data_IF_628398201374
#
_entry.id   IF_628398201374
#
_cell.length_a   1.000
_cell.length_b   1.000
_cell.length_c   1.000
_cell.angle_alpha   90.00
_cell.angle_beta   90.00
_cell.angle_gamma   90.00
#
_symmetry.space_group_name_H-M   'P 1'
#
loop_
_entity.id
_entity.type
_entity.pdbx_description
1 polymer ?
#
# COMPACT_ATOMS: atom_id res chain seq x y z
N UNK A 1 40.72 3.41 44.57
CA UNK A 1 40.38 5.09 44.10
C UNK A 1 41.64 5.04 44.02
N UNK A 2 41.54 5.10 42.31
CA UNK A 2 40.51 6.03 41.72
C UNK A 2 40.71 4.96 40.62
N UNK A 3 39.93 4.97 39.64
CA UNK A 3 38.68 5.88 38.45
C UNK A 3 38.06 4.69 37.69
N UNK A 4 36.96 5.17 37.02
CA UNK A 4 35.79 4.89 36.23
C UNK A 4 36.30 5.46 34.57
N UNK A 5 35.50 4.22 33.68
CA UNK A 5 35.19 5.09 32.56
C UNK A 5 36.42 4.82 31.17
N UNK A 6 35.64 3.43 30.50
CA UNK A 6 35.98 3.81 28.84
C UNK A 6 34.79 2.95 28.53
N UNK A 7 33.58 3.31 28.26
CA UNK A 7 32.90 3.36 27.18
C UNK A 7 32.97 2.61 26.05
N UNK A 8 31.62 1.83 25.92
CA UNK A 8 31.02 0.78 25.34
C UNK A 8 31.19 1.27 23.25
N UNK A 9 31.01 0.86 22.19
CA UNK A 9 31.26 1.20 20.81
C UNK A 9 29.86 1.55 20.37
N UNK A 10 29.07 2.38 20.71
CA UNK A 10 28.51 2.87 19.51
C UNK A 10 27.40 1.98 18.84
N UNK A 11 26.41 1.64 19.22
CA UNK A 11 25.33 0.87 18.47
C UNK A 11 24.86 1.46 17.36
N UNK A 12 25.02 2.00 16.17
CA UNK A 12 24.47 2.72 15.00
C UNK A 12 22.89 2.31 15.14
N UNK A 13 21.91 3.33 15.06
CA UNK A 13 20.82 3.12 14.79
C UNK A 13 20.38 2.22 13.61
N UNK A 14 19.78 1.03 13.20
CA UNK A 14 19.74 0.50 12.09
C UNK A 14 19.08 1.38 11.49
N UNK A 15 19.31 1.93 10.18
CA UNK A 15 18.38 2.92 9.13
C UNK A 15 16.70 2.16 9.27
N UNK A 16 16.04 2.68 9.31
CA UNK A 16 14.60 2.78 9.36
C UNK A 16 14.26 2.85 7.65
N UNK A 17 13.79 1.65 7.10
CA UNK A 17 13.80 1.46 5.78
C UNK A 17 12.48 1.85 5.48
N UNK A 18 12.13 3.41 4.75
CA UNK A 18 10.63 3.81 4.43
C UNK A 18 10.61 2.70 3.33
N UNK A 19 8.96 1.94 3.37
CA UNK A 19 8.53 1.63 2.29
C UNK A 19 7.00 2.65 2.05
N UNK A 20 7.36 3.31 0.85
CA UNK A 20 6.35 3.85 0.16
C UNK A 20 5.58 3.70 -0.78
N UNK A 21 4.08 3.39 -0.57
CA UNK A 21 3.35 2.65 -1.45
C UNK A 21 2.89 3.37 -2.30
N UNK A 22 2.76 3.15 -3.19
CA UNK A 22 2.46 3.76 -4.73
C UNK A 22 1.47 4.23 -5.08
N UNK A 23 1.11 5.48 -5.44
CA UNK A 23 0.08 5.84 -6.46
C UNK A 23 0.03 7.06 -7.11
N UNK A 24 0.18 6.65 -8.57
CA UNK A 24 -0.12 7.69 -9.38
C UNK A 24 -1.37 8.36 -9.88
N UNK A 25 -1.50 9.38 -8.99
CA UNK A 25 -3.27 10.07 -9.43
C UNK A 25 -2.60 10.79 -10.26
N UNK A 26 -3.30 10.73 -11.41
CA UNK A 26 -3.61 11.66 -12.74
C UNK A 26 -3.55 13.04 -12.21
N UNK A 27 -2.94 14.09 -12.35
CA UNK A 27 -3.12 14.84 -12.37
C UNK A 27 -2.24 15.50 -11.03
N UNK A 28 -1.87 15.03 -10.42
CA UNK A 28 -0.82 15.82 -9.41
C UNK A 28 0.95 15.02 -8.89
N UNK A 29 1.77 16.37 -9.47
CA UNK A 29 2.90 16.29 -9.19
C UNK A 29 3.59 14.26 -9.69
N UNK A 30 4.30 14.24 -10.95
CA UNK A 30 5.11 13.27 -11.75
C UNK A 30 5.69 12.33 -10.45
N UNK A 31 5.61 10.63 -10.98
CA UNK A 31 6.41 10.23 -9.75
C UNK A 31 7.81 10.17 -9.55
N UNK A 32 8.58 10.89 -10.11
CA UNK A 32 10.15 11.07 -10.07
C UNK A 32 10.02 12.75 -9.35
N UNK A 33 8.99 13.47 -9.05
CA UNK A 33 8.63 14.48 -8.24
C UNK A 33 8.46 14.01 -6.59
N UNK A 34 7.61 13.23 -6.79
CA UNK A 34 7.95 12.48 -5.00
C UNK A 34 8.89 11.96 -4.59
N UNK A 35 9.77 10.99 -5.75
CA UNK A 35 11.04 10.36 -5.24
C UNK A 35 11.77 11.90 -4.98
N UNK A 36 12.10 12.63 -5.69
CA UNK A 36 12.99 13.83 -5.29
C UNK A 36 12.56 14.58 -4.07
N UNK A 37 11.11 14.77 -3.92
CA UNK A 37 10.46 15.44 -2.48
C UNK A 37 11.03 14.07 -1.33
N UNK A 38 11.26 12.80 -1.43
CA UNK A 38 11.29 12.00 0.04
C UNK A 38 12.69 12.11 0.23
N UNK A 39 13.79 12.32 -0.57
CA UNK A 39 15.20 12.59 -0.49
C UNK A 39 14.97 13.88 0.02
N UNK A 40 14.71 14.87 -0.46
CA UNK A 40 15.08 16.21 -0.32
C UNK A 40 14.39 16.60 0.94
N UNK A 41 13.62 16.10 1.32
CA UNK A 41 12.55 16.50 2.84
C UNK A 41 12.85 15.80 3.70
N UNK A 42 12.87 14.68 3.62
CA UNK A 42 13.22 13.71 4.59
C UNK A 42 14.49 12.99 4.58
N UNK A 43 15.03 13.19 3.85
CA UNK A 43 16.48 12.66 3.75
C UNK A 43 16.64 10.42 3.33
N UNK A 44 15.45 10.72 3.24
CA UNK A 44 15.30 8.95 3.07
C UNK A 44 15.33 8.49 1.87
N UNK A 45 16.23 7.62 1.52
CA UNK A 45 16.29 6.69 0.21
C UNK A 45 15.05 6.13 0.00
N UNK A 46 14.29 6.32 -1.16
CA UNK A 46 13.05 4.81 -1.84
C UNK A 46 14.13 3.71 -1.91
N UNK A 47 13.75 2.82 -1.29
CA UNK A 47 14.57 0.97 -2.13
C UNK A 47 13.87 0.47 -2.74
N UNK A 48 12.63 0.56 -2.33
CA UNK A 48 11.40 -0.76 -3.16
C UNK A 48 10.37 0.27 -3.27
N UNK A 49 9.47 -0.15 -4.64
CA UNK A 49 8.30 0.36 -4.87
C UNK A 49 7.33 -0.67 -4.87
N UNK A 50 6.26 -0.65 -4.31
CA UNK A 50 5.02 -1.83 -4.51
C UNK A 50 3.38 -0.93 -4.78
N UNK A 51 3.10 -2.15 -5.73
CA UNK A 51 1.94 -1.73 -6.68
C UNK A 51 0.27 -2.40 -6.07
N UNK A 52 -0.53 -2.09 -5.10
CA UNK A 52 -1.50 -2.58 -4.51
C UNK A 52 -2.63 -3.18 -5.53
N UNK A 53 -2.40 -2.71 -6.86
CA UNK A 53 -3.33 -3.43 -7.93
C UNK A 53 -2.69 -2.94 -9.33
N UNK A 54 -3.59 -3.70 -10.09
CA UNK A 54 -2.51 -3.51 -11.54
C UNK A 54 -3.69 -2.19 -12.32
N UNK A 55 -4.56 -1.79 -11.98
CA UNK A 55 -4.75 -0.38 -12.53
C UNK A 55 -3.29 1.00 -13.23
N UNK A 56 -3.18 1.49 -13.91
CA UNK A 56 -2.07 2.29 -14.14
C UNK A 56 -2.17 3.85 -12.91
N UNK A 57 -3.02 3.90 -12.22
CA UNK A 57 -2.95 4.95 -11.16
C UNK A 57 -1.99 4.19 -9.87
N UNK A 58 -1.21 3.06 -10.00
CA UNK A 58 -0.83 2.27 -9.35
C UNK A 58 0.65 1.34 -10.10
N UNK A 59 0.63 1.24 -11.19
CA UNK A 59 1.99 1.20 -12.32
C UNK A 59 2.60 1.94 -13.03
N UNK A 60 1.93 3.12 -13.19
CA UNK A 60 2.05 4.18 -13.84
C UNK A 60 3.23 5.03 -13.86
N UNK A 61 3.91 4.39 -13.29
CA UNK A 61 5.46 4.89 -12.69
C UNK A 61 6.83 3.38 -12.83
N UNK A 62 6.37 2.64 -13.00
CA UNK A 62 7.30 1.96 -12.91
C UNK A 62 8.55 2.12 -13.85
N UNK A 63 8.37 3.04 -14.90
CA UNK A 63 9.47 3.97 -15.57
C UNK A 63 10.58 4.44 -15.07
N UNK A 64 9.75 5.28 -13.88
CA UNK A 64 10.69 6.25 -13.61
C UNK A 64 11.35 5.17 -12.14
N UNK A 65 10.99 4.18 -11.63
CA UNK A 65 11.60 3.60 -10.04
C UNK A 65 12.66 2.54 -11.11
N UNK A 66 12.62 1.90 -12.45
CA UNK A 66 13.55 1.26 -13.22
C UNK A 66 14.45 2.04 -13.70
N UNK A 67 14.35 3.91 -14.36
CA UNK A 67 15.34 4.27 -14.21
C UNK A 67 16.19 4.60 -13.25
N UNK A 68 15.63 4.45 -12.29
CA UNK A 68 16.40 4.79 -10.62
C UNK A 68 16.85 3.36 -9.89
N UNK A 69 16.89 2.58 -10.82
CA UNK A 69 17.36 0.95 -10.52
C UNK A 69 16.55 1.10 -8.73
N UNK A 70 15.16 1.21 -8.57
CA UNK A 70 14.46 0.91 -7.82
C UNK A 70 13.83 -0.44 -8.10
N UNK A 71 13.86 -1.28 -7.44
CA UNK A 71 12.79 -2.37 -7.87
C UNK A 71 11.73 -2.65 -6.97
N UNK A 72 10.64 -2.72 -7.73
CA UNK A 72 8.78 -3.16 -7.97
C UNK A 72 8.60 -4.23 -7.60
N UNK A 73 7.47 -4.10 -6.99
CA UNK A 73 6.63 -5.51 -6.75
C UNK A 73 5.27 -5.55 -6.47
N UNK A 74 4.53 -5.93 -7.09
CA UNK A 74 3.07 -6.56 -6.37
C UNK A 74 2.60 -7.94 -6.00
N UNK A 75 1.47 -8.10 -5.61
CA UNK A 75 1.02 -9.93 -5.53
C UNK A 75 0.66 -10.25 -6.99
N UNK A 76 0.66 -11.70 -7.17
CA UNK A 76 1.23 -12.60 -8.21
C UNK A 76 0.18 -12.12 -9.47
N UNK A 77 -1.16 -12.32 -8.82
CA UNK A 77 -2.26 -11.80 -9.37
C UNK A 77 -2.37 -10.25 -10.10
N UNK A 78 -1.62 -9.27 -9.63
CA UNK A 78 -1.44 -8.12 -10.47
C UNK A 78 -0.21 -8.37 -11.75
N UNK A 79 0.71 -9.03 -11.07
CA UNK A 79 1.53 -9.31 -12.45
C UNK A 79 1.11 -9.96 -13.45
N UNK A 80 0.43 -11.40 -13.51
CA UNK A 80 -0.63 -12.09 -14.38
C UNK A 80 -1.22 -10.85 -15.13
N UNK A 81 -1.47 -9.85 -14.65
CA UNK A 81 -2.65 -8.95 -15.34
C UNK A 81 -2.33 -8.07 -16.35
N UNK A 82 -0.97 -7.47 -15.36
CA UNK A 82 -0.08 -6.63 -16.25
C UNK A 82 0.63 -7.30 -17.47
N UNK A 83 1.05 -8.21 -17.69
CA UNK A 83 1.60 -9.62 -18.33
C UNK A 83 0.68 -9.69 -20.01
N UNK A 84 -1.24 -9.84 -19.19
CA UNK A 84 -1.99 -10.15 -20.39
C UNK A 84 -2.58 -8.60 -20.56
N UNK A 85 -2.79 -7.30 -20.31
CA UNK A 85 -2.43 -6.15 -20.77
C UNK A 85 -1.48 -5.22 -20.85
N UNK A 86 -0.15 -5.82 -21.17
CA UNK A 86 0.95 -5.20 -21.61
C UNK A 86 1.19 -3.84 -21.18
N UNK A 87 1.05 -3.96 -19.56
CA UNK A 87 1.71 -2.81 -18.75
C UNK A 87 3.03 -3.45 -18.10
N UNK A 88 3.58 -2.51 -17.35
CA UNK A 88 4.66 -2.69 -16.60
C UNK A 88 4.64 -3.90 -15.61
N UNK A 89 5.45 -5.19 -15.79
CA UNK A 89 5.31 -6.25 -15.49
C UNK A 89 6.11 -5.78 -13.69
N UNK A 90 5.73 -6.02 -13.00
CA UNK A 90 6.01 -5.69 -11.56
C UNK A 90 7.36 -7.61 -10.92
N UNK A 91 7.54 -7.08 -10.02
CA UNK A 91 8.44 -8.90 -9.21
C UNK A 91 7.08 -9.04 -8.15
N UNK A 92 7.32 -10.52 -8.44
CA UNK A 92 6.19 -11.03 -7.76
C UNK A 92 6.73 -10.43 -6.04
N UNK A 93 5.62 -10.92 -4.76
CA UNK A 93 6.02 -11.37 -3.68
C UNK A 93 5.66 -12.53 -3.40
N UNK A 94 5.40 -13.27 -2.48
CA UNK A 94 5.23 -14.58 -2.45
C UNK A 94 3.27 -14.27 -2.59
N UNK A 95 2.95 -15.88 -2.59
CA UNK A 95 1.17 -15.65 -3.02
C UNK A 95 0.07 -15.67 -2.30
N UNK A 96 0.11 -14.71 -1.28
CA UNK A 96 -1.32 -15.13 -0.45
C UNK A 96 -2.05 -14.98 -1.10
N UNK A 97 -3.16 -16.68 0.11
CA UNK A 97 -4.60 -16.89 -0.63
C UNK A 97 -5.60 -15.67 0.17
N UNK A 98 -6.92 -15.26 -0.26
CA UNK A 98 -7.55 -14.11 0.87
C UNK A 98 -7.32 -14.08 2.21
N UNK A 99 -7.18 -13.20 3.01
CA UNK A 99 -6.68 -12.89 4.34
C UNK A 99 -5.79 -13.64 4.85
N UNK A 100 -4.67 -13.91 3.78
CA UNK A 100 -3.26 -13.74 4.25
C UNK A 100 -2.43 -12.47 4.23
N UNK A 101 -0.81 -12.58 4.77
CA UNK A 101 -0.50 -11.74 4.66
C UNK A 101 1.20 -12.08 4.23
N UNK A 102 1.83 -10.82 3.63
CA UNK A 102 3.36 -11.45 3.56
C UNK A 102 4.30 -9.84 4.62
N UNK A 103 4.94 -10.27 4.85
CA UNK A 103 6.37 -9.88 5.46
C UNK A 103 6.86 -8.84 4.66
N UNK A 104 6.91 -7.46 4.43
CA UNK A 104 7.80 -6.94 3.46
C UNK A 104 8.70 -5.43 4.21
N UNK A 105 9.26 -6.23 4.77
CA UNK A 105 9.85 -4.69 5.69
C UNK A 105 9.79 -4.48 7.04
N UNK A 106 9.24 -3.21 7.14
CA UNK A 106 8.25 -2.87 7.98
C UNK A 106 7.19 -2.60 8.35
N UNK A 107 6.32 -3.53 7.26
CA UNK A 107 4.95 -3.57 6.85
C UNK A 107 4.32 -5.09 6.54
N UNK A 108 3.14 -4.70 6.33
CA UNK A 108 2.94 -6.09 5.86
C UNK A 108 2.10 -5.87 5.06
N UNK A 109 1.62 -6.87 3.71
CA UNK A 109 1.07 -6.79 2.89
C UNK A 109 -0.26 -7.74 3.02
N UNK A 110 -0.95 -7.48 2.74
CA UNK A 110 -2.58 -8.14 2.78
C UNK A 110 -3.40 -8.27 2.02
N UNK A 111 -3.67 -9.47 1.70
CA UNK A 111 -4.40 -9.65 0.53
C UNK A 111 -5.95 -9.60 0.92
N UNK A 112 -7.01 -9.13 0.86
CA UNK A 112 -8.15 -8.96 1.49
C UNK A 112 -8.91 -10.14 0.55
N UNK A 113 -8.63 -10.52 -0.37
CA UNK A 113 -9.22 -11.33 -1.31
C UNK A 113 -10.22 -9.82 -2.74
N UNK A 114 -10.35 -10.49 -3.26
CA UNK A 114 -10.93 -9.50 -4.77
C UNK A 114 -12.24 -8.06 -4.30
N UNK A 115 -11.90 -7.32 -4.37
CA UNK A 115 -13.22 -5.79 -4.35
C UNK A 115 -13.39 -4.79 -5.08
N UNK A 116 -11.94 -3.62 -5.50
CA UNK A 116 -12.21 -2.65 -6.38
C UNK A 116 -11.64 -3.74 -7.48
N UNK A 117 -10.50 -4.37 -6.90
CA UNK A 117 -10.01 -5.19 -8.33
C UNK A 117 -9.67 -6.58 -7.64
N UNK A 118 -9.62 -8.16 -8.49
CA UNK A 118 -9.54 -8.82 -8.11
C UNK A 118 -8.11 -9.04 -7.15
N UNK A 119 -7.32 -8.59 -7.31
CA UNK A 119 -5.53 -8.26 -7.30
C UNK A 119 -5.67 -7.53 -6.33
N UNK A 120 -6.73 -6.11 -5.71
CA UNK A 120 -6.11 -5.46 -5.00
C UNK A 120 -5.59 -5.97 -3.32
N UNK A 121 -4.86 -5.24 -2.61
CA UNK A 121 -3.58 -5.22 -1.79
C UNK A 121 -4.04 -4.10 -1.16
N UNK A 122 -3.65 -4.05 0.54
CA UNK A 122 -3.42 -3.38 1.62
C UNK A 122 -2.14 -3.60 2.11
N UNK A 123 -1.72 -2.19 2.79
CA UNK A 123 -0.43 -2.23 3.21
C UNK A 123 -0.72 -2.00 4.88
N UNK A 124 -0.40 -2.75 6.07
CA UNK A 124 -0.48 -2.20 7.41
C UNK A 124 0.96 -2.03 7.61
N UNK A 125 0.83 -0.77 8.82
CA UNK A 125 1.75 -0.08 9.04
C UNK A 125 2.06 -0.21 11.08
N UNK A 126 3.03 -1.61 11.11
CA UNK A 126 1.91 -1.99 12.69
C UNK A 126 2.70 -0.90 13.80
N UNK A 127 4.01 -0.39 13.61
CA UNK A 127 4.05 1.10 14.60
C UNK A 127 3.19 2.11 14.49
N UNK A 128 2.58 2.54 13.13
CA UNK A 128 1.71 3.56 13.36
C UNK A 128 0.43 3.09 13.58
N UNK A 129 -0.15 2.21 13.55
CA UNK A 129 -1.81 1.76 13.61
C UNK A 129 -2.24 1.93 12.23
N UNK A 130 -1.67 2.13 11.68
CA UNK A 130 -2.10 2.69 10.08
C UNK A 130 -2.26 1.94 8.80
N UNK A 131 -3.39 1.97 7.86
CA UNK A 131 -3.41 1.23 7.16
C UNK A 131 -3.95 2.11 5.75
N UNK A 132 -3.02 1.36 4.84
CA UNK A 132 -3.42 2.26 3.30
C UNK A 132 -4.15 0.77 2.37
N UNK A 133 -5.48 1.74 2.62
CA UNK A 133 -6.40 0.04 2.18
C UNK A 133 -7.23 0.83 0.54
N UNK A 134 -5.87 1.64 -0.09
CA UNK A 134 -6.02 1.78 -1.83
C UNK A 134 -7.13 1.69 -2.29
N UNK A 135 -7.15 1.58 -3.50
CA UNK A 135 -8.80 1.96 -4.42
C UNK A 135 -9.97 0.70 -3.64
N UNK A 136 -9.73 -0.13 -2.72
CA UNK A 136 -10.69 -1.00 -2.10
C UNK A 136 -11.08 -0.28 -0.99
N UNK A 137 -10.73 0.70 -0.40
CA UNK A 137 -11.79 1.89 0.14
C UNK A 137 -11.71 3.20 0.12
N UNK A 138 -12.54 3.41 0.50
CA UNK A 138 -13.64 4.60 -0.48
C UNK A 138 -13.25 6.13 0.79
N UNK A 139 -13.10 7.04 0.95
CA UNK A 139 -13.14 7.66 1.39
C UNK A 139 -14.50 8.63 1.97
N UNK A 140 -14.11 8.85 3.47
CA UNK A 140 -16.10 9.22 4.13
C UNK A 140 -16.68 10.17 2.91
N UNK A 141 -15.98 11.56 1.82
CA UNK A 141 -17.14 12.47 1.07
C UNK A 141 -17.37 12.24 -0.24
N UNK A 142 -17.65 10.20 -0.52
CA UNK A 142 -17.59 10.19 -1.91
C UNK A 142 -19.40 8.73 -0.95
N UNK A 143 -20.22 8.96 -2.08
CA UNK A 143 -21.49 8.76 -1.96
C UNK A 143 -21.69 7.50 -2.70
N UNK A 144 -20.29 7.12 -3.46
CA UNK A 144 -20.42 5.53 -4.45
C UNK A 144 -19.07 5.26 -4.85
N UNK A 145 -19.08 4.34 -4.96
CA UNK A 145 -17.63 2.85 -5.50
C UNK A 145 -16.88 3.70 -6.17
N UNK A 146 -17.23 5.04 -6.86
CA UNK A 146 -16.45 4.91 -8.17
C UNK A 146 -16.33 4.81 -9.08
N UNK A 147 -15.38 3.94 -9.78
CA UNK A 147 -14.93 3.48 -10.97
C UNK A 147 -15.33 1.70 -10.84
N UNK A 148 -16.05 0.77 -11.13
CA UNK A 148 -16.43 -1.15 -10.57
C UNK A 148 -16.44 -1.76 -11.96
N UNK A 149 -15.67 -1.68 -13.06
CA UNK A 149 -15.68 -1.87 -14.12
C UNK A 149 -15.08 -3.31 -14.34
N UNK A 150 -13.84 -3.13 -13.24
CA UNK A 150 -13.37 -4.49 -12.86
C UNK A 150 -13.25 -4.91 -11.32
N UNK A 151 -14.59 -4.55 -10.48
CA UNK A 151 -14.71 -4.99 -9.34
C UNK A 151 -15.44 -6.29 -9.22
N UNK A 152 -14.94 -7.34 -7.94
CA UNK A 152 -16.01 -7.92 -7.37
C UNK A 152 -16.57 -7.39 -6.74
N UNK A 153 -18.33 -7.18 -6.82
CA UNK A 153 -18.90 -6.83 -6.21
C UNK A 153 -19.79 -7.30 -5.08
N UNK A 154 -19.45 -8.84 -5.31
CA UNK A 154 -20.02 -10.16 -4.26
C UNK A 154 -19.06 -9.98 -3.39
N UNK A 155 -17.88 -10.26 -3.32
CA UNK A 155 -16.45 -10.54 -2.56
C UNK A 155 -15.66 -9.09 -2.09
N UNK A 156 -16.41 -8.30 -2.49
CA UNK A 156 -15.56 -6.85 -1.18
C UNK A 156 -16.30 -6.56 -0.87
N UNK A 157 -17.59 -6.60 -0.06
CA UNK A 157 -17.92 -6.94 1.57
C UNK A 157 -16.86 -7.32 2.24
N UNK A 158 -17.01 -8.63 2.23
CA UNK A 158 -16.19 -9.89 2.88
C UNK A 158 -14.33 -9.37 2.80
N UNK A 159 -13.59 -8.74 1.73
CA UNK A 159 -12.96 -8.39 1.88
C UNK A 159 -12.74 -6.83 2.64
N UNK A 160 -13.96 -6.07 2.68
CA UNK A 160 -13.59 -5.13 4.17
C UNK A 160 -13.69 -5.55 5.03
N UNK A 161 -14.73 -6.87 5.33
CA UNK A 161 -14.72 -7.15 6.82
C UNK A 161 -13.58 -8.15 7.25
N UNK A 162 -12.86 -8.90 6.22
CA UNK A 162 -11.80 -9.07 6.48
C UNK A 162 -10.71 -8.56 7.11
N UNK A 163 -10.51 -6.98 6.47
CA UNK A 163 -9.74 -5.89 7.26
C UNK A 163 -10.04 -5.11 8.52
N UNK A 164 -11.53 -5.12 8.67
CA UNK A 164 -11.56 -4.77 9.71
C UNK A 164 -11.02 -5.75 11.10
N UNK A 165 -11.29 -7.44 10.55
CA UNK A 165 -11.23 -8.16 11.60
C UNK A 165 -9.93 -8.39 11.95
N UNK A 166 -9.11 -8.24 10.89
CA UNK A 166 -8.10 -8.37 10.88
C UNK A 166 -6.74 -7.27 11.82
N UNK A 167 -7.02 -5.71 11.66
CA UNK A 167 -6.85 -4.75 12.30
C UNK A 167 -7.82 -3.93 13.36
N UNK A 168 -8.04 -4.45 14.29
CA UNK A 168 -9.00 -3.98 15.16
C UNK A 168 -8.36 -2.82 16.01
N UNK A 169 -7.05 -2.57 15.67
CA UNK A 169 -6.33 -1.60 16.43
C UNK A 169 -6.23 -0.44 15.23
N UNK A 170 -6.57 -0.65 14.03
CA UNK A 170 -6.62 0.45 13.44
C UNK A 170 -6.80 1.91 13.37
N UNK A 171 -6.28 2.78 13.79
CA UNK A 171 -6.18 4.34 14.02
C UNK A 171 -6.58 5.56 12.58
N UNK A 172 -5.72 5.06 11.85
CA UNK A 172 -5.71 5.80 10.62
C UNK A 172 -5.78 4.64 9.52
N UNK A 173 -6.46 5.23 8.63
CA UNK A 173 -6.89 4.88 7.11
C UNK A 173 -6.63 5.67 6.05
N UNK A 174 -5.87 4.79 5.17
CA UNK A 174 -5.42 6.07 3.90
C UNK A 174 -6.24 5.21 2.66
N UNK A 175 -7.00 6.10 2.33
CA UNK A 175 -8.11 5.24 0.84
C UNK A 175 -7.24 5.74 -0.54
N UNK A 176 -7.58 4.95 -1.53
CA UNK A 176 -7.01 5.17 -2.64
C UNK A 176 -7.00 6.64 -3.17
N UNK A 177 -8.39 7.38 -3.02
CA UNK A 177 -8.59 8.42 -3.09
C UNK A 177 -8.95 8.77 -2.29
N UNK A 178 -9.55 10.50 -2.18
CA UNK A 178 -10.04 11.43 -1.24
C UNK A 178 -9.50 11.55 0.26
N UNK A 179 -9.53 11.95 1.29
CA UNK A 179 -9.38 12.36 2.38
C UNK A 179 -8.88 11.11 3.10
N UNK A 180 -7.87 11.24 4.39
CA UNK A 180 -7.61 10.54 4.89
C UNK A 180 -8.71 10.49 6.26
N UNK A 181 -8.76 9.05 6.94
CA UNK A 181 -9.79 9.30 7.79
C UNK A 181 -9.39 8.12 9.22
N UNK A 182 -10.23 7.52 9.61
CA UNK A 182 -9.94 6.16 10.69
C UNK A 182 -11.12 4.80 9.97
N UNK A 183 -10.64 4.22 11.36
CA UNK A 183 -11.52 3.15 11.23
C UNK A 183 -13.18 3.47 10.58
N UNK A 184 -13.69 4.31 10.57
CA UNK A 184 -15.44 4.20 9.99
C UNK A 184 -15.18 4.66 8.03
N UNK A 185 -13.82 4.52 7.66
CA UNK A 185 -13.62 4.54 5.93
C UNK A 185 -13.97 3.16 5.85
N UNK A 186 -13.69 2.17 6.40
CA UNK A 186 -13.78 0.65 6.28
C UNK A 186 -15.62 0.05 6.27
N UNK A 187 -15.85 0.84 7.71
CA UNK A 187 -17.51 0.99 7.57
C UNK A 187 -18.06 1.42 6.51
N UNK A 188 -18.02 2.61 6.67
CA UNK A 188 -18.70 3.65 5.17
C UNK A 188 -18.46 3.12 3.92
N UNK A 189 -17.50 1.91 3.60
CA UNK A 189 -17.32 1.16 2.32
C UNK A 189 -17.76 0.28 1.84
N UNK A 190 -18.03 -0.38 3.26
CA UNK A 190 -18.90 -1.71 3.03
C UNK A 190 -20.33 -0.83 3.23
N UNK A 191 -20.84 -0.10 4.16
CA UNK A 191 -21.89 0.60 3.55
C UNK A 191 -22.20 0.82 1.94
N UNK A 192 -21.31 1.55 1.44
CA UNK A 192 -21.64 1.24 0.10
C UNK A 192 -21.89 0.72 -1.15
N UNK A 193 -21.21 -0.68 -0.58
CA UNK A 193 -21.71 -1.82 -1.10
C UNK A 193 -22.73 -2.50 -1.17
N UNK A 194 -23.39 -2.10 0.01
CA UNK A 194 -25.01 -3.31 0.15
C UNK A 194 -24.96 -3.65 1.43
N UNK A 195 -25.80 -3.78 2.13
CA UNK A 195 -26.28 -4.73 3.43
C UNK A 195 -26.59 -6.03 3.03
#
# INVERSE_FOLDING_TARGET
MPDCSSSHPDARPRARTPLLGWNSRAGRSPPISRLNWTEAELGLTVRRGFSTHWHDDRLGGAAVLDRRGIPFFAHPRTRAIAETEDLPIPAPIADPAPGETVAFGLVEIFYPGPGHTPDNTMIWLPEMHMLFGGCAVKSAAVAGLGYTGDADLEAWPDAIARAQSRYPEVEVVVPGHGAIGDAELLAHTRALLGN
#
